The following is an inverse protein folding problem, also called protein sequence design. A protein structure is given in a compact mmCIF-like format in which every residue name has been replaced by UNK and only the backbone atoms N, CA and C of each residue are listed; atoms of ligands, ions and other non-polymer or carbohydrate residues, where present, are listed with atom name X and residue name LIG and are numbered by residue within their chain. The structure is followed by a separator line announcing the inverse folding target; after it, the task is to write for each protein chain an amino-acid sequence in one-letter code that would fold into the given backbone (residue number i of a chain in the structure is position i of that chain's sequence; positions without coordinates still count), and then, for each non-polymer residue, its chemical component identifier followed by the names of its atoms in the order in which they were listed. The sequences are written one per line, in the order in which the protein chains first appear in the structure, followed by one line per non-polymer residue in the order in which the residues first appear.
data_IF_384724099042
#
_entry.id   IF_384724099042
#
_cell.length_a   1.000
_cell.length_b   1.000
_cell.length_c   1.000
_cell.angle_alpha   90.00
_cell.angle_beta   90.00
_cell.angle_gamma   90.00
#
_symmetry.space_group_name_H-M   'P 1'
#
loop_
_entity.id
_entity.type
_entity.pdbx_description
1 polymer ?
#
# COMPACT_ATOMS: atom_id res chain seq x y z
N UNK A 1 6.29 0.35 18.48
CA UNK A 1 7.20 0.38 17.08
C UNK A 1 6.26 1.18 15.93
N UNK A 2 6.85 2.46 15.31
CA UNK A 2 6.00 2.94 14.35
C UNK A 2 7.19 2.33 12.87
N UNK A 3 6.72 2.30 11.84
CA UNK A 3 7.35 1.93 10.88
C UNK A 3 6.60 2.46 9.28
N UNK A 4 7.35 3.08 8.76
CA UNK A 4 7.19 4.09 7.79
C UNK A 4 7.08 3.10 6.21
N UNK A 5 5.89 3.58 5.88
CA UNK A 5 5.16 3.27 4.52
C UNK A 5 5.48 4.36 3.17
N UNK A 6 6.03 3.84 2.81
CA UNK A 6 6.26 5.48 1.95
C UNK A 6 5.97 4.53 0.30
N UNK A 7 4.83 5.02 -0.61
CA UNK A 7 4.23 4.17 -2.08
C UNK A 7 3.74 5.73 -2.92
N UNK A 8 4.27 5.21 -4.33
CA UNK A 8 3.80 6.49 -5.29
C UNK A 8 2.65 6.32 -5.82
N UNK A 9 1.65 6.64 -5.72
CA UNK A 9 -0.29 6.18 -6.14
C UNK A 9 -0.66 7.64 -6.86
N UNK A 10 -1.09 7.28 -8.23
CA UNK A 10 -1.84 8.65 -8.93
C UNK A 10 -2.63 9.36 -7.90
N UNK A 11 -2.17 10.34 -8.88
CA UNK A 11 -2.60 11.81 -7.93
C UNK A 11 -4.56 11.77 -8.11
N UNK A 12 -5.24 11.36 -9.17
CA UNK A 12 -6.76 10.88 -8.88
C UNK A 12 -7.32 10.17 -7.63
N UNK A 13 -6.31 9.07 -7.37
CA UNK A 13 -6.51 8.12 -6.12
C UNK A 13 -6.24 8.88 -5.12
N UNK A 14 -5.42 9.73 -4.95
CA UNK A 14 -5.17 10.40 -3.59
C UNK A 14 -5.76 11.30 -3.74
N UNK A 15 -6.59 12.09 -4.51
CA UNK A 15 -7.72 13.03 -4.44
C UNK A 15 -8.89 12.25 -4.43
N UNK A 16 -9.29 11.31 -4.56
CA UNK A 16 -10.08 10.87 -3.87
C UNK A 16 -10.88 10.04 -2.79
N UNK A 17 -9.53 9.71 -2.43
CA UNK A 17 -9.05 9.23 -0.80
C UNK A 17 -9.29 9.97 -0.11
N UNK A 18 -8.40 11.00 -0.21
CA UNK A 18 -8.18 12.30 0.58
C UNK A 18 -9.83 12.79 0.94
N UNK A 19 -10.55 12.84 -0.41
CA UNK A 19 -12.14 12.96 0.03
C UNK A 19 -13.10 12.56 0.85
N UNK A 20 -12.66 10.97 0.51
CA UNK A 20 -13.78 10.14 1.29
C UNK A 20 -13.09 10.30 2.99
N UNK A 21 -11.82 9.72 3.29
CA UNK A 21 -11.28 10.25 4.47
C UNK A 21 -11.96 11.18 5.15
N UNK A 22 -11.34 12.30 4.65
CA UNK A 22 -12.43 13.65 5.54
C UNK A 22 -13.87 13.41 5.72
N UNK A 23 -14.51 13.22 4.66
CA UNK A 23 -16.16 12.81 5.24
C UNK A 23 -16.31 11.99 6.06
N UNK A 24 -15.20 10.74 6.35
CA UNK A 24 -15.98 9.52 7.21
C UNK A 24 -15.03 10.54 8.57
N UNK A 25 -13.95 10.75 8.59
CA UNK A 25 -13.57 10.84 9.43
C UNK A 25 -13.03 12.34 10.46
N UNK A 26 -13.81 13.18 9.43
CA UNK A 26 -13.44 14.66 9.76
C UNK A 26 -12.50 15.11 9.41
N UNK A 27 -12.40 16.90 9.04
CA UNK A 27 -11.63 17.56 8.77
C UNK A 27 -10.43 18.11 9.54
N UNK A 28 -9.70 17.15 9.98
CA UNK A 28 -8.63 16.90 11.28
C UNK A 28 -7.98 16.51 10.74
N UNK A 29 -6.41 17.23 11.75
CA UNK A 29 -4.86 16.26 11.80
C UNK A 29 -5.29 15.01 12.13
N UNK A 30 -4.82 14.02 10.95
CA UNK A 30 -4.95 12.57 11.50
C UNK A 30 -5.90 11.88 10.76
N UNK A 31 -7.00 12.45 10.62
CA UNK A 31 -7.98 11.74 9.89
C UNK A 31 -7.95 10.89 8.35
N UNK A 32 -6.45 11.05 7.53
CA UNK A 32 -5.82 10.40 6.54
C UNK A 32 -5.28 8.99 7.25
N UNK A 33 -4.49 9.47 8.18
CA UNK A 33 -3.79 8.42 9.09
C UNK A 33 -4.70 7.39 9.69
N UNK A 34 -5.61 7.57 10.20
CA UNK A 34 -6.96 6.94 10.24
C UNK A 34 -7.03 6.45 9.66
N UNK A 35 -7.78 6.94 8.60
CA UNK A 35 -8.57 6.42 7.26
C UNK A 35 -7.21 5.32 6.28
N UNK A 36 -6.21 5.25 6.74
CA UNK A 36 -4.82 4.83 5.78
C UNK A 36 -5.11 3.49 6.63
N UNK A 37 -5.06 3.75 8.23
CA UNK A 37 -4.55 2.50 9.08
C UNK A 37 -5.81 1.47 9.17
N UNK A 38 -6.63 1.89 9.09
CA UNK A 38 -8.00 1.30 9.02
C UNK A 38 -8.29 0.37 7.88
N UNK A 39 -8.23 1.37 6.75
CA UNK A 39 -8.09 0.22 5.39
C UNK A 39 -7.14 -0.67 5.62
N UNK A 40 -5.76 -0.70 5.73
CA UNK A 40 -4.74 -1.55 5.37
C UNK A 40 -5.49 -2.55 6.93
N UNK A 41 -6.01 -2.31 7.95
CA UNK A 41 -6.32 -3.59 9.25
C UNK A 41 -7.43 -4.13 8.51
N UNK A 42 -8.07 -3.58 7.98
CA UNK A 42 -9.58 -4.22 7.03
C UNK A 42 -9.06 -5.15 6.12
N UNK A 43 -8.09 -4.51 5.35
CA UNK A 43 -7.28 -5.31 4.02
C UNK A 43 -7.02 -6.47 4.71
N UNK A 44 -5.56 -6.63 5.82
CA UNK A 44 -5.50 -7.45 6.29
C UNK A 44 -5.66 -8.36 7.39
N UNK A 45 -6.93 -8.33 7.67
CA UNK A 45 -7.67 -8.91 8.84
C UNK A 45 -8.46 -9.39 8.33
N UNK A 46 -9.31 -9.17 7.04
CA UNK A 46 -10.46 -9.18 6.27
C UNK A 46 -10.37 -10.71 5.92
N UNK A 47 -9.38 -11.05 5.56
CA UNK A 47 -8.85 -12.93 5.30
C UNK A 47 -9.37 -13.37 4.10
N UNK A 48 -10.43 -12.35 3.34
CA UNK A 48 -10.32 -12.95 1.54
C UNK A 48 -9.65 -12.25 0.84
N UNK A 49 -8.85 -11.55 1.16
CA UNK A 49 -7.43 -11.19 -0.14
C UNK A 49 -6.83 -12.25 -0.06
N UNK A 50 -7.55 -13.02 -1.32
CA UNK A 50 -6.51 -13.51 -2.35
C UNK A 50 -4.92 -12.80 -2.71
N UNK A 51 -4.29 -13.50 -1.55
CA UNK A 51 -2.65 -12.82 -1.48
C UNK A 51 -1.96 -13.25 -2.43
N UNK A 52 -2.40 -14.47 -3.65
CA UNK A 52 -1.98 -15.07 -4.56
C UNK A 52 -1.88 -13.77 -5.53
N UNK A 53 -3.42 -13.17 -5.69
CA UNK A 53 -3.45 -12.02 -6.76
C UNK A 53 -2.69 -10.64 -6.74
N UNK A 54 -2.38 -10.15 -5.24
CA UNK A 54 -1.63 -9.05 -5.12
C UNK A 54 0.01 -10.02 -5.46
N UNK A 55 0.59 -10.89 -5.30
CA UNK A 55 1.74 -11.69 -6.13
C UNK A 55 1.12 -12.16 -7.49
N UNK A 56 2.05 -10.88 -7.72
CA UNK A 56 2.61 -10.85 -8.74
C UNK A 56 4.41 -11.66 -8.51
N UNK A 57 3.67 -12.75 -8.43
CA UNK A 57 5.07 -13.65 -8.19
C UNK A 57 5.49 -14.01 -9.50
N UNK A 58 6.70 -13.56 -9.49
CA UNK A 58 7.71 -13.74 -10.57
C UNK A 58 8.26 -15.33 -9.52
N UNK A 59 7.86 -16.32 -10.64
CA UNK A 59 8.38 -17.71 -9.99
C UNK A 59 9.87 -17.56 -10.25
N UNK A 60 10.57 -16.97 -9.56
CA UNK A 60 12.16 -16.85 -9.09
C UNK A 60 12.42 -18.04 -7.77
N UNK A 61 13.55 -18.57 -8.65
CA UNK A 61 14.45 -19.36 -7.26
C UNK A 61 15.43 -18.24 -6.51
N UNK A 62 15.39 -16.81 -7.41
CA UNK A 62 15.82 -15.90 -6.15
C UNK A 62 15.48 -15.52 -4.90
N UNK A 63 16.25 -14.67 -4.29
CA UNK A 63 16.09 -13.95 -2.64
C UNK A 63 15.00 -13.20 -2.91
N UNK A 64 14.37 -12.35 -2.25
CA UNK A 64 13.44 -10.88 -2.58
C UNK A 64 14.44 -10.40 -2.93
N UNK A 65 15.72 -9.85 -2.09
CA UNK A 65 16.74 -9.04 -1.90
C UNK A 65 17.76 -8.99 -3.61
N UNK A 66 17.54 -10.25 -4.28
CA UNK A 66 18.42 -10.18 -5.01
C UNK A 66 17.67 -9.62 -6.51
N UNK A 67 16.23 -9.85 -6.57
CA UNK A 67 14.86 -9.63 -7.36
C UNK A 67 15.16 -8.16 -7.55
N UNK A 68 14.99 -7.58 -6.27
CA UNK A 68 14.81 -5.83 -5.97
C UNK A 68 15.94 -5.39 -7.02
N UNK A 69 17.49 -6.05 -6.65
CA UNK A 69 18.65 -5.46 -7.26
C UNK A 69 18.35 -5.51 -8.76
N UNK A 70 18.05 -6.55 -9.51
CA UNK A 70 17.85 -7.04 -10.45
C UNK A 70 16.95 -6.15 -11.02
N UNK A 71 15.83 -6.19 -10.63
CA UNK A 71 14.84 -4.76 -10.95
C UNK A 71 15.32 -3.58 -11.47
N UNK A 72 16.09 -3.32 -10.37
CA UNK A 72 16.41 -1.66 -10.45
C UNK A 72 17.80 -1.63 -11.19
N UNK A 73 18.50 -2.21 -11.84
CA UNK A 73 19.75 -2.11 -12.81
C UNK A 73 19.29 -2.48 -13.88
N UNK A 74 17.94 -2.61 -14.83
CA UNK A 74 16.96 -2.53 -15.52
C UNK A 74 16.49 -1.07 -16.07
N UNK A 75 16.41 -0.13 -15.04
CA UNK A 75 16.05 0.98 -15.29
C UNK A 75 17.26 2.22 -14.65
N UNK A 76 18.66 1.45 -15.18
CA UNK A 76 19.58 2.89 -15.16
C UNK A 76 20.28 2.06 -16.77
#
# INVERSE_FOLDING_TARGET
MVEIIKAEVSEALTKKFRKRAMEIYGYRKGALKAAFEDMVKRFVFSGEVDWKILKGCIRSELKSVELQHRIWRRFD
#
